data_IF_760714162886
#
_entry.id   IF_760714162886
#
_cell.length_a   1.000
_cell.length_b   1.000
_cell.length_c   1.000
_cell.angle_alpha   90.00
_cell.angle_beta   90.00
_cell.angle_gamma   90.00
#
_symmetry.space_group_name_H-M   'P 1'
#
loop_
_entity.id
_entity.type
_entity.pdbx_description
1 polymer ?
#
# COMPACT_ATOMS: atom_id res chain seq x y z
N UNK A 1 -12.84 -5.98 22.30
CA UNK A 1 -12.68 -4.70 21.47
C UNK A 1 -10.73 -4.36 20.92
N UNK A 2 -10.35 -5.00 22.35
CA UNK A 2 -8.85 -4.71 21.67
C UNK A 2 -8.28 -5.70 21.19
N UNK A 3 -8.20 -6.80 21.29
CA UNK A 3 -7.84 -8.12 20.52
C UNK A 3 -8.03 -7.43 18.81
N UNK A 4 -9.41 -7.14 18.56
CA UNK A 4 -9.33 -7.38 16.83
C UNK A 4 -8.89 -6.17 16.40
N UNK A 5 -8.43 -4.76 17.58
CA UNK A 5 -8.08 -3.49 16.97
C UNK A 5 -6.43 -3.86 16.71
N UNK A 6 -5.80 -4.70 17.40
CA UNK A 6 -4.00 -5.12 17.35
C UNK A 6 -4.26 -5.83 16.17
N UNK A 7 -4.95 -7.07 16.31
CA UNK A 7 -5.09 -8.10 15.17
C UNK A 7 -5.13 -7.30 13.34
N UNK A 8 -5.99 -6.38 13.30
CA UNK A 8 -6.20 -5.80 11.94
C UNK A 8 -5.22 -4.75 11.75
N UNK A 9 -4.66 -4.16 12.94
CA UNK A 9 -3.06 -3.21 12.88
C UNK A 9 -2.35 -4.29 12.29
N UNK A 10 -2.16 -4.94 13.01
CA UNK A 10 -1.05 -6.52 12.73
C UNK A 10 -1.08 -6.41 11.05
N UNK A 11 -2.38 -6.90 10.64
CA UNK A 11 -2.70 -7.35 9.30
C UNK A 11 -2.58 -6.27 8.57
N UNK A 12 -2.71 -4.71 8.73
CA UNK A 12 -2.41 -3.79 7.85
C UNK A 12 -0.77 -4.11 7.72
N UNK A 13 0.16 -3.67 8.51
CA UNK A 13 1.57 -3.41 8.33
C UNK A 13 1.99 -4.97 7.61
N UNK A 14 1.25 -6.15 8.05
CA UNK A 14 1.92 -7.30 7.23
C UNK A 14 1.49 -7.31 5.80
N UNK A 15 0.28 -6.76 5.07
CA UNK A 15 -0.37 -6.39 4.26
C UNK A 15 0.77 -5.70 3.07
N UNK A 16 1.08 -4.05 3.88
CA UNK A 16 1.81 -2.63 3.25
C UNK A 16 3.04 -3.01 3.12
N UNK A 17 3.92 -4.08 4.33
CA UNK A 17 4.99 -4.91 4.14
C UNK A 17 5.17 -5.52 3.49
N UNK A 18 4.25 -6.49 3.03
CA UNK A 18 4.72 -6.95 2.05
C UNK A 18 4.56 -6.96 0.47
N UNK A 19 3.51 -5.64 0.70
CA UNK A 19 3.17 -5.26 -0.54
C UNK A 19 4.24 -3.86 -1.09
N UNK A 20 5.22 -3.47 -0.32
CA UNK A 20 6.44 -2.63 -0.80
C UNK A 20 7.30 -3.60 -0.45
N UNK A 21 7.45 -4.47 -0.22
CA UNK A 21 8.97 -5.37 -0.03
C UNK A 21 8.81 -5.64 -1.95
N UNK A 22 7.42 -6.22 -2.14
CA UNK A 22 7.54 -6.87 -3.33
C UNK A 22 7.31 -5.90 -4.61
N UNK A 23 6.88 -4.46 -3.83
CA UNK A 23 6.96 -3.19 -5.33
C UNK A 23 8.51 -2.92 -5.59
N UNK A 24 9.65 -3.31 -3.98
CA UNK A 24 10.54 -2.51 -4.42
C UNK A 24 11.39 -3.75 -5.19
N UNK A 25 11.42 -4.86 -5.05
CA UNK A 25 11.62 -5.66 -5.21
C UNK A 25 11.94 -5.36 -6.98
N UNK A 26 10.71 -5.73 -7.26
CA UNK A 26 10.26 -5.72 -9.35
C UNK A 26 10.80 -4.52 -9.90
N UNK A 27 10.33 -3.51 -8.89
CA UNK A 27 11.14 -2.05 -9.99
C UNK A 27 12.61 -1.64 -9.70
N UNK A 28 12.87 -2.02 -8.70
CA UNK A 28 14.73 -2.21 -8.57
C UNK A 28 15.40 -3.41 -9.70
N UNK A 29 14.94 -4.44 -9.77
CA UNK A 29 14.73 -5.28 -10.55
C UNK A 29 15.01 -4.59 -12.57
N UNK A 30 14.09 -4.28 -12.35
CA UNK A 30 13.18 -3.68 -13.60
C UNK A 30 14.52 -1.63 -14.10
N UNK A 31 14.73 -1.25 -12.83
CA UNK A 31 16.65 -0.29 -12.97
C UNK A 31 17.58 -1.29 -13.11
N UNK A 32 17.75 -1.55 -12.66
CA UNK A 32 19.13 -2.86 -12.23
C UNK A 32 19.02 -3.48 -13.84
N UNK A 33 18.46 -3.96 -14.63
CA UNK A 33 18.36 -4.59 -16.31
C UNK A 33 18.42 -3.73 -16.89
N UNK A 34 18.10 -1.98 -16.71
CA UNK A 34 17.65 -1.08 -17.71
C UNK A 34 16.23 -1.50 -18.25
N UNK A 35 15.71 -2.68 -18.38
CA UNK A 35 14.11 -3.06 -18.79
C UNK A 35 12.89 -2.13 -18.42
N UNK A 36 13.31 -0.72 -18.88
CA UNK A 36 12.00 0.42 -18.51
C UNK A 36 10.43 0.04 -18.76
N UNK A 37 10.27 -1.76 -18.88
CA UNK A 37 9.53 -2.47 -19.10
C UNK A 37 8.37 -2.74 -18.10
N UNK A 38 8.62 -1.87 -16.99
CA UNK A 38 7.43 -2.56 -15.73
C UNK A 38 6.35 -2.14 -16.13
N UNK A 39 5.48 -2.97 -16.65
CA UNK A 39 3.86 -2.39 -17.23
C UNK A 39 2.96 -3.01 -15.92
N UNK A 40 2.33 -2.28 -15.44
CA UNK A 40 1.09 -2.12 -14.23
C UNK A 40 0.11 -1.55 -15.08
N UNK A 41 -0.69 -2.04 -15.45
CA UNK A 41 -2.07 -1.66 -16.07
C UNK A 41 -3.08 -1.09 -15.31
N UNK A 42 -2.81 -1.08 -13.90
CA UNK A 42 -3.64 -0.52 -13.20
C UNK A 42 -3.10 1.31 -12.48
N UNK A 43 -1.79 1.15 -13.08
CA UNK A 43 -1.86 2.71 -12.35
C UNK A 43 -1.49 3.44 -14.06
N UNK A 44 -1.73 4.89 -13.50
CA UNK A 44 -1.93 5.92 -14.40
C UNK A 44 -0.79 6.49 -15.39
N UNK A 45 0.05 5.67 -14.80
CA UNK A 45 1.98 6.12 -15.67
C UNK A 45 2.04 4.87 -16.16
N UNK A 46 2.83 5.10 -17.18
CA UNK A 46 3.61 4.37 -17.77
C UNK A 46 5.20 4.28 -18.72
N UNK A 47 5.75 3.76 -18.55
CA UNK A 47 7.33 3.08 -19.09
C UNK A 47 8.55 3.89 -17.71
N UNK A 48 9.20 4.42 -17.88
CA UNK A 48 10.23 4.86 -17.44
C UNK A 48 9.22 5.60 -15.60
N UNK A 49 8.76 6.45 -15.80
CA UNK A 49 7.99 6.83 -14.80
C UNK A 49 7.28 5.99 -14.14
N UNK A 50 6.43 5.11 -14.71
CA UNK A 50 5.70 4.12 -13.65
C UNK A 50 6.95 3.33 -13.00
N UNK A 51 8.11 2.84 -13.49
CA UNK A 51 9.38 2.58 -12.58
C UNK A 51 9.40 2.97 -11.82
N UNK A 52 10.33 4.59 -11.92
CA UNK A 52 10.39 5.51 -10.42
C UNK A 52 8.92 5.57 -9.93
N UNK A 53 7.76 6.01 -9.82
CA UNK A 53 7.02 6.50 -9.13
C UNK A 53 7.01 4.52 -8.30
N UNK A 54 6.82 3.90 -9.03
CA UNK A 54 6.72 2.44 -8.03
C UNK A 54 8.25 2.20 -7.15
N UNK A 55 9.04 2.40 -7.68
CA UNK A 55 10.77 2.49 -6.66
C UNK A 55 10.34 3.32 -5.79
N UNK A 56 9.89 4.48 -5.67
CA UNK A 56 10.10 5.58 -4.82
C UNK A 56 9.20 5.71 -3.75
N UNK A 57 7.68 4.92 -4.41
CA UNK A 57 6.58 4.88 -3.90
C UNK A 57 6.49 3.67 -2.84
N UNK A 58 7.66 2.18 -3.05
CA UNK A 58 7.59 1.57 -2.45
C UNK A 58 8.90 1.79 -1.06
N UNK A 59 9.77 3.00 -1.47
CA UNK A 59 10.58 2.87 -0.42
C UNK A 59 10.09 4.15 0.30
N UNK A 60 9.17 4.95 0.30
CA UNK A 60 7.96 5.72 0.78
C UNK A 60 7.15 4.94 2.00
N UNK A 61 6.67 3.82 1.23
CA UNK A 61 5.67 2.86 1.59
C UNK A 61 6.48 2.38 2.84
N UNK A 62 7.38 1.69 2.32
CA UNK A 62 8.22 1.12 2.97
C UNK A 62 9.01 1.71 4.67
N UNK A 63 9.35 2.96 4.28
CA UNK A 63 9.53 4.01 5.34
C UNK A 63 8.25 4.04 6.20
N UNK A 64 7.17 4.26 5.73
CA UNK A 64 5.80 4.61 6.64
C UNK A 64 5.78 3.28 7.31
N UNK A 65 5.64 2.54 7.25
CA UNK A 65 5.76 0.74 7.62
C UNK A 65 6.35 0.50 8.64
N UNK A 66 7.78 1.08 8.94
CA UNK A 66 8.50 1.09 9.69
C UNK A 66 8.08 1.83 10.64
N UNK A 67 8.29 3.14 10.38
CA UNK A 67 7.97 4.05 11.37
C UNK A 67 6.51 4.34 12.10
N UNK A 68 5.64 3.63 11.34
CA UNK A 68 4.27 3.11 12.19
C UNK A 68 4.52 1.82 12.89
N UNK A 69 5.09 0.80 12.72
CA UNK A 69 5.53 -0.43 13.75
C UNK A 69 6.14 -0.13 14.57
N UNK A 70 7.58 1.21 14.65
CA UNK A 70 8.09 2.27 15.86
C UNK A 70 6.99 2.84 16.85
N UNK A 71 5.89 3.31 16.27
CA UNK A 71 4.86 3.96 16.51
C UNK A 71 5.14 5.69 16.46
N UNK A 72 5.80 5.61 15.54
CA UNK A 72 5.76 7.23 15.17
C UNK A 72 5.33 7.38 13.89
N UNK A 73 5.25 8.85 13.32
CA UNK A 73 4.66 9.17 12.18
C UNK A 73 3.42 8.39 11.65
N UNK A 74 3.09 7.58 12.44
CA UNK A 74 1.57 7.24 12.17
C UNK A 74 0.86 7.00 10.93
N UNK A 75 0.69 8.98 11.07
CA UNK A 75 -0.19 9.40 9.79
C UNK A 75 0.33 9.28 8.43
N UNK A 76 1.54 9.19 8.61
CA UNK A 76 2.12 8.87 7.03
C UNK A 76 1.98 7.57 6.52
N UNK A 77 1.78 6.71 7.83
CA UNK A 77 1.28 4.96 7.25
C UNK A 77 0.12 5.34 6.54
N UNK A 78 -1.01 6.11 7.59
CA UNK A 78 -2.65 5.90 6.72
C UNK A 78 -2.61 6.52 5.65
N UNK A 79 -1.54 7.98 5.19
CA UNK A 79 -1.45 8.84 4.11
C UNK A 79 -1.46 7.33 2.92
N UNK A 80 0.06 7.41 3.07
CA UNK A 80 0.40 5.92 2.33
C UNK A 80 -0.42 4.58 1.74
N UNK A 81 -1.94 3.96 3.15
CA UNK A 81 -2.33 3.10 3.22
C UNK A 81 -3.82 3.88 2.06
N UNK A 82 -4.02 5.25 2.18
CA UNK A 82 -5.07 5.88 1.62
C UNK A 82 -4.72 5.94 -0.04
N UNK A 83 -3.57 6.47 -0.19
CA UNK A 83 -2.67 6.59 -1.71
C UNK A 83 -3.03 4.98 -2.33
N UNK A 84 -2.59 3.85 -1.55
CA UNK A 84 -2.49 2.25 -2.40
C UNK A 84 -4.09 1.99 -2.75
N UNK A 85 -5.15 2.64 -1.70
CA UNK A 85 -6.86 2.29 -2.18
C UNK A 85 -6.96 2.76 -3.04
N UNK A 86 -6.63 4.19 -3.18
CA UNK A 86 -7.27 5.48 -4.31
C UNK A 86 -6.83 4.72 -5.45
N UNK A 87 -5.34 4.50 -5.83
CA UNK A 87 -4.48 3.91 -6.57
C UNK A 87 -5.30 2.33 -7.58
N UNK A 88 -5.89 1.63 -6.12
CA UNK A 88 -6.35 0.46 -6.66
C UNK A 88 -7.76 0.55 -7.15
N UNK A 89 -8.35 1.49 -6.63
CA UNK A 89 -9.87 1.91 -6.85
C UNK A 89 -10.00 2.58 -8.55
N UNK A 90 -9.05 3.23 -8.63
CA UNK A 90 -8.72 4.32 -10.13
C UNK A 90 -8.38 3.49 -11.03
N UNK A 91 -7.46 2.68 -10.54
CA UNK A 91 -7.02 1.38 -11.83
C UNK A 91 -8.08 0.47 -12.12
N UNK A 92 -8.59 -0.11 -10.86
CA UNK A 92 -9.46 -1.28 -11.28
C UNK A 92 -10.54 -0.95 -11.77
N UNK A 93 -11.37 0.21 -11.25
CA UNK A 93 -12.96 0.40 -11.40
C UNK A 93 -13.13 1.74 -12.28
N UNK A 94 -12.06 2.84 -12.48
CA UNK A 94 -12.42 3.45 -13.20
C UNK A 94 -11.24 3.82 -14.27
N UNK A 95 -10.52 2.56 -14.50
CA UNK A 95 -9.87 2.56 -15.98
C UNK A 95 -10.43 1.85 -16.68
N UNK A 96 -10.46 1.24 -18.13
CA UNK A 96 -11.00 0.71 -18.96
C UNK A 96 -10.15 -0.85 -18.87
N UNK A 97 -9.73 -1.37 -17.56
CA UNK A 97 -8.83 -2.33 -17.21
C UNK A 97 -9.24 -3.30 -17.36
N UNK A 98 -9.28 -4.41 -18.52
CA UNK A 98 -10.00 -5.77 -18.63
C UNK A 98 -9.36 -7.01 -18.24
N UNK A 99 -10.03 -7.21 -16.73
CA UNK A 99 -9.47 -8.73 -16.08
C UNK A 99 -9.44 -9.85 -17.60
N UNK A 100 -8.27 -10.65 -17.22
CA UNK A 100 -7.78 -11.84 -17.72
C UNK A 100 -8.84 -12.92 -17.09
N UNK A 101 -9.26 -14.07 -18.05
CA UNK A 101 -10.06 -14.98 -16.94
C UNK A 101 -9.08 -15.80 -15.54
N UNK A 102 -9.94 -15.04 -14.71
CA UNK A 102 -9.09 -15.97 -13.06
C UNK A 102 -8.34 -15.38 -12.62
N UNK A 103 -8.81 -13.79 -13.06
CA UNK A 103 -7.41 -12.95 -12.38
C UNK A 103 -8.68 -12.01 -11.16
N UNK A 104 -9.43 -11.48 -11.73
CA UNK A 104 -10.75 -11.05 -10.99
C UNK A 104 -10.89 -11.37 -9.78
N UNK A 105 -11.25 -12.97 -9.15
CA UNK A 105 -10.84 -12.65 -7.67
C UNK A 105 -9.88 -12.24 -6.73
N UNK A 106 -8.29 -12.48 -7.15
CA UNK A 106 -7.30 -11.82 -6.92
C UNK A 106 -6.90 -10.76 -6.64
N UNK A 107 -7.95 -9.45 -7.76
CA UNK A 107 -7.97 -8.37 -7.46
C UNK A 107 -8.77 -7.87 -6.70
N UNK A 108 -9.89 -8.64 -6.20
CA UNK A 108 -10.88 -8.44 -5.27
C UNK A 108 -10.71 -8.92 -3.60
N UNK A 109 -9.54 -9.85 -3.90
CA UNK A 109 -9.26 -10.18 -2.30
C UNK A 109 -8.04 -8.81 -2.53
N UNK A 110 -7.33 -8.22 -3.27
CA UNK A 110 -6.05 -7.35 -2.81
C UNK A 110 -6.88 -6.09 -2.65
N UNK A 111 -8.18 -5.82 -3.29
CA UNK A 111 -8.61 -4.64 -3.24
C UNK A 111 -9.64 -4.45 -1.75
N UNK A 112 -10.14 -5.73 -1.21
CA UNK A 112 -10.70 -6.20 0.13
C UNK A 112 -9.61 -6.01 1.28
N UNK A 113 -8.70 -6.80 1.05
CA UNK A 113 -7.26 -6.46 1.79
C UNK A 113 -7.06 -5.20 2.23
N UNK A 114 -6.84 -4.22 1.06
CA UNK A 114 -6.19 -3.01 1.20
C UNK A 114 -7.21 -2.55 1.95
N UNK A 115 -8.53 -2.28 1.86
CA UNK A 115 -9.41 -1.88 2.23
C UNK A 115 -9.30 -2.02 4.07
N UNK A 116 -9.54 -3.29 4.43
CA UNK A 116 -9.23 -3.59 5.69
C UNK A 116 -8.06 -3.03 6.25
N UNK A 117 -6.56 -2.84 5.42
CA UNK A 117 -5.29 -2.40 5.69
C UNK A 117 -5.51 -1.06 6.14
N UNK A 118 -6.78 -0.18 5.17
CA UNK A 118 -6.82 1.47 5.51
C UNK A 118 -7.62 1.00 7.21
N UNK A 119 -8.42 0.54 7.59
CA UNK A 119 -9.36 0.52 8.42
C UNK A 119 -8.29 0.17 10.11
N UNK A 120 -7.17 -0.66 9.52
CA UNK A 120 -6.47 -1.06 10.76
C UNK A 120 -5.13 0.37 10.44
N UNK A 121 -4.80 0.90 9.36
CA UNK A 121 -4.01 1.74 9.64
C UNK A 121 -4.94 2.98 10.08
N UNK A 122 -5.88 3.47 10.57
CA UNK A 122 -6.88 4.57 10.74
C UNK A 122 -6.49 4.27 12.51
N UNK A 123 -6.86 3.06 12.36
CA UNK A 123 -7.27 3.09 14.06
C UNK A 123 -5.52 3.30 14.81
N UNK A 124 -4.38 2.88 14.34
CA UNK A 124 -3.00 2.97 14.91
C UNK A 124 -2.52 4.66 14.72
N UNK A 125 -3.87 5.25 14.13
CA UNK A 125 -3.84 6.60 14.33
C UNK A 125 -4.33 7.18 15.38
N UNK A 126 -5.96 6.75 15.13
CA UNK A 126 -6.29 7.35 16.01
C UNK A 126 -6.26 7.03 18.01
N UNK A 127 -5.76 6.03 18.03
CA UNK A 127 -5.08 5.34 19.71
C UNK A 127 -3.98 6.04 20.20
N UNK A 128 -3.38 7.25 19.16
CA UNK A 128 -2.08 7.49 19.51
C UNK A 128 -2.33 9.23 19.94
N UNK A 129 -3.40 9.55 18.97
CA UNK A 129 -4.39 10.97 19.04
C UNK A 129 -4.69 11.20 20.57
N UNK A 130 -5.00 10.23 21.04
CA UNK A 130 -5.71 9.82 22.68
C UNK A 130 -4.81 9.66 23.76
N UNK A 131 -3.69 9.01 23.35
CA UNK A 131 -2.71 9.08 24.27
C UNK A 131 -1.65 10.27 24.51
N UNK A 132 -1.61 11.81 23.02
CA UNK A 132 -0.82 12.48 22.85
C UNK A 132 -1.56 13.58 23.73
N UNK A 133 -2.77 13.71 23.77
CA UNK A 133 -3.76 14.59 24.32
C UNK A 133 -3.66 14.21 25.78
N UNK A 134 -3.36 13.44 26.44
CA UNK A 134 -3.21 12.87 28.04
C UNK A 134 -2.31 13.51 28.39
N UNK A 135 -1.30 14.60 28.39
CA UNK A 135 0.23 15.58 28.28
C UNK A 135 -0.13 16.54 28.28
#
# INVERSE_FOLDING_TARGET
MAALKALTRYCSYLFHGLLTLFLLAISSLALATGARTLHLGMLPWTGSTLTYVVFLGSLYGLISVVLAIRGSWTVLFFLWSLGVVVLLVKGYIFSGYHFSTGEAPKVCGLMLASAIALIGSWSAMWFRAERRGRY
#
